data_IF_278125174146
#
_entry.id   IF_278125174146
#
_cell.length_a   1.000
_cell.length_b   1.000
_cell.length_c   1.000
_cell.angle_alpha   90.00
_cell.angle_beta   90.00
_cell.angle_gamma   90.00
#
_symmetry.space_group_name_H-M   'P 1'
#
loop_
_entity.id
_entity.type
_entity.pdbx_description
1 polymer ?
#
# COMPACT_ATOMS: atom_id res chain seq x y z
N UNK A 1 12.36 -18.19 12.48
CA UNK A 1 10.61 -18.69 12.35
C UNK A 1 9.37 -17.80 13.05
N UNK A 2 8.62 -17.33 12.58
CA UNK A 2 7.64 -16.62 13.69
C UNK A 2 6.51 -17.51 13.82
N UNK A 3 6.41 -17.90 15.07
CA UNK A 3 5.47 -18.46 15.63
C UNK A 3 3.84 -17.63 15.77
N UNK A 4 2.76 -17.86 15.15
CA UNK A 4 1.80 -17.25 15.21
C UNK A 4 1.60 -17.01 16.73
N UNK A 5 1.80 -16.33 17.82
CA UNK A 5 1.17 -16.49 18.96
C UNK A 5 -0.37 -15.78 18.77
N UNK A 6 -1.22 -16.33 19.47
CA UNK A 6 -2.77 -16.43 19.29
C UNK A 6 -2.70 -14.96 20.25
N UNK A 7 -3.14 -14.41 18.72
CA UNK A 7 -3.57 -12.85 19.02
C UNK A 7 -5.75 -13.32 18.86
N UNK A 8 -6.13 -12.39 19.45
CA UNK A 8 -7.56 -12.67 19.39
C UNK A 8 -7.90 -11.70 18.11
N UNK A 9 -8.39 -12.53 16.81
CA UNK A 9 -8.68 -11.13 15.69
C UNK A 9 -9.09 -10.15 16.28
N UNK A 10 -8.73 -9.13 15.43
CA UNK A 10 -9.47 -7.66 15.50
C UNK A 10 -10.84 -7.27 15.29
N UNK A 11 -11.62 -7.38 16.68
CA UNK A 11 -13.20 -7.28 16.32
C UNK A 11 -14.07 -7.30 15.20
N UNK A 12 -13.81 -6.30 14.51
CA UNK A 12 -13.83 -6.28 13.10
C UNK A 12 -13.96 -7.54 12.32
N UNK A 13 -12.89 -7.69 12.54
CA UNK A 13 -12.25 -9.31 11.53
C UNK A 13 -13.34 -10.58 12.01
N UNK A 14 -13.82 -10.51 13.01
CA UNK A 14 -14.36 -11.76 13.64
C UNK A 14 -16.18 -11.25 13.17
N UNK A 15 -16.37 -10.20 13.25
CA UNK A 15 -17.52 -9.68 13.33
C UNK A 15 -17.80 -9.49 11.38
N UNK A 16 -16.64 -8.81 10.62
CA UNK A 16 -16.83 -8.94 9.38
C UNK A 16 -17.51 -10.24 8.68
N UNK A 17 -16.25 -11.49 9.28
CA UNK A 17 -16.31 -12.78 9.68
C UNK A 17 -17.75 -13.55 9.49
N UNK A 18 -18.39 -12.85 10.77
CA UNK A 18 -19.62 -13.18 11.17
C UNK A 18 -20.61 -13.20 9.98
N UNK A 19 -20.66 -11.64 9.19
CA UNK A 19 -21.61 -11.17 8.48
C UNK A 19 -21.03 -11.63 6.90
N UNK A 20 -20.47 -12.56 6.61
CA UNK A 20 -19.73 -12.62 5.30
C UNK A 20 -20.70 -13.88 5.10
N UNK A 21 -21.68 -13.88 3.81
CA UNK A 21 -22.50 -14.61 3.13
C UNK A 21 -21.32 -15.55 2.11
N UNK A 22 -21.28 -16.77 1.99
CA UNK A 22 -20.69 -17.82 0.79
C UNK A 22 -21.56 -16.98 -0.12
N UNK A 23 -21.54 -17.29 -1.41
CA UNK A 23 -22.40 -16.96 -3.09
C UNK A 23 -21.52 -18.08 -3.91
N UNK A 24 -22.72 -18.83 -4.46
CA UNK A 24 -22.59 -19.69 -5.24
C UNK A 24 -23.17 -19.38 -6.75
N UNK A 25 -22.42 -19.54 -7.54
CA UNK A 25 -23.40 -19.90 -9.06
C UNK A 25 -22.77 -20.93 -9.95
N UNK A 26 -23.70 -21.16 -11.22
CA UNK A 26 -23.01 -22.18 -11.67
C UNK A 26 -21.62 -22.16 -12.42
N UNK A 27 -20.92 -20.68 -12.12
CA UNK A 27 -19.59 -20.81 -12.48
C UNK A 27 -18.45 -20.56 -11.47
N UNK A 28 -19.05 -20.05 -10.25
CA UNK A 28 -18.09 -18.97 -9.46
C UNK A 28 -18.43 -19.55 -7.97
N UNK A 29 -17.62 -19.21 -6.87
CA UNK A 29 -17.48 -18.73 -5.39
C UNK A 29 -17.19 -18.07 -4.94
N UNK A 30 -17.64 -17.06 -4.30
CA UNK A 30 -17.24 -15.71 -3.87
C UNK A 30 -18.11 -15.39 -2.76
N UNK A 31 -17.13 -14.72 -1.55
CA UNK A 31 -17.74 -13.93 -0.19
C UNK A 31 -18.38 -12.88 -0.40
N UNK A 32 -19.29 -12.51 -0.11
CA UNK A 32 -19.56 -11.31 0.08
C UNK A 32 -19.71 -10.79 1.53
N UNK A 33 -18.93 -9.61 2.13
CA UNK A 33 -19.11 -9.17 2.88
C UNK A 33 -19.92 -8.02 2.90
N UNK A 34 -20.93 -7.60 4.12
CA UNK A 34 -21.65 -6.33 4.09
C UNK A 34 -20.35 -4.81 4.53
N UNK A 35 -20.11 -4.36 3.29
CA UNK A 35 -19.07 -3.31 2.98
C UNK A 35 -18.98 -2.20 4.12
N UNK A 36 -20.36 -2.52 4.91
CA UNK A 36 -20.83 -1.19 6.18
C UNK A 36 -19.33 -1.16 7.16
N UNK A 37 -18.36 -1.91 7.33
CA UNK A 37 -16.89 -1.96 8.06
C UNK A 37 -15.77 -1.32 6.98
N UNK A 38 -15.49 -1.21 5.89
CA UNK A 38 -14.65 -0.97 5.32
C UNK A 38 -14.32 0.21 4.83
N UNK A 39 -13.18 0.69 5.17
CA UNK A 39 -13.06 2.32 4.78
C UNK A 39 -13.73 3.39 5.85
N UNK A 40 -13.93 2.81 7.40
CA UNK A 40 -14.12 3.59 8.48
C UNK A 40 -12.76 4.29 8.57
N UNK A 41 -13.01 5.73 8.33
CA UNK A 41 -11.77 6.88 8.50
C UNK A 41 -11.30 7.01 7.81
N UNK A 42 -11.50 6.59 6.58
CA UNK A 42 -10.70 7.22 5.19
C UNK A 42 -11.20 8.31 4.42
N UNK A 43 -10.59 8.80 4.56
CA UNK A 43 -11.15 10.28 3.76
C UNK A 43 -10.78 10.56 2.63
N UNK A 44 -11.24 11.09 1.39
CA UNK A 44 -10.67 11.46 0.11
C UNK A 44 -9.42 12.38 0.33
N UNK A 45 -8.52 12.07 -0.41
CA UNK A 45 -7.01 12.85 -0.06
C UNK A 45 -7.39 14.03 -0.87
N UNK A 46 -7.41 15.28 -0.93
CA UNK A 46 -7.36 16.52 -1.55
C UNK A 46 -6.32 16.70 -1.90
N UNK A 47 -6.12 17.09 -3.60
CA UNK A 47 -4.34 16.70 -3.86
C UNK A 47 -3.74 18.33 -3.35
N UNK A 48 -2.10 17.35 -3.16
CA UNK A 48 -1.13 18.82 -3.21
C UNK A 48 0.04 18.65 -2.98
N UNK A 49 0.60 17.74 -3.60
CA UNK A 49 1.93 17.18 -3.91
C UNK A 49 1.71 16.99 -5.57
N UNK A 50 3.05 16.65 -6.24
CA UNK A 50 3.52 16.94 -7.48
C UNK A 50 4.66 16.42 -6.99
N UNK A 51 4.78 14.77 -7.82
CA UNK A 51 6.20 14.00 -7.90
C UNK A 51 6.64 13.79 -9.80
N UNK A 52 7.79 14.01 -9.69
CA UNK A 52 8.53 14.00 -11.27
C UNK A 52 8.65 12.66 -11.64
N UNK A 53 8.21 12.06 -12.49
CA UNK A 53 8.84 10.49 -13.27
C UNK A 53 10.09 9.76 -13.02
N UNK A 54 11.22 10.85 -12.52
CA UNK A 54 12.11 10.57 -12.32
C UNK A 54 12.49 10.39 -10.67
N UNK A 55 11.76 11.06 -10.25
CA UNK A 55 11.95 10.75 -8.83
C UNK A 55 11.16 9.40 -8.26
N UNK A 56 9.90 9.43 -9.17
CA UNK A 56 9.11 8.14 -8.93
C UNK A 56 10.08 6.77 -9.16
N UNK A 57 10.56 7.12 -10.10
CA UNK A 57 11.81 5.25 -10.57
C UNK A 57 12.78 5.95 -9.49
N UNK A 58 13.08 6.76 -8.84
CA UNK A 58 14.48 6.86 -8.15
C UNK A 58 13.80 6.40 -6.50
N UNK A 59 12.45 5.82 -6.15
CA UNK A 59 12.15 5.77 -4.94
C UNK A 59 11.49 4.02 -5.30
N UNK A 60 11.38 3.95 -6.35
CA UNK A 60 11.10 2.09 -6.91
C UNK A 60 12.29 2.06 -7.02
N UNK A 61 13.47 2.15 -7.88
CA UNK A 61 15.05 1.59 -7.31
C UNK A 61 15.46 1.41 -5.95
N UNK A 62 15.53 2.83 -5.43
CA UNK A 62 16.20 2.50 -4.00
C UNK A 62 15.38 1.18 -3.23
N UNK A 63 14.10 1.48 -3.39
CA UNK A 63 13.13 -0.08 -2.54
C UNK A 63 13.44 -1.30 -3.11
N UNK A 64 14.06 -1.39 -4.60
CA UNK A 64 14.68 -2.65 -5.11
C UNK A 64 16.06 -3.07 -3.75
N UNK A 65 16.58 -1.94 -4.50
CA UNK A 65 18.28 -1.53 -3.63
C UNK A 65 17.95 -2.43 -2.21
N UNK A 66 16.87 -1.94 -1.23
CA UNK A 66 17.24 -2.22 0.21
C UNK A 66 16.42 -3.81 -0.19
N UNK A 67 15.36 -3.96 -0.72
CA UNK A 67 15.06 -5.20 -0.96
C UNK A 67 15.84 -6.49 -1.61
N UNK A 68 16.90 -6.36 -2.11
CA UNK A 68 17.89 -7.56 -2.29
C UNK A 68 18.90 -7.51 -1.23
N UNK A 69 19.40 -6.11 -0.59
CA UNK A 69 19.67 -6.53 0.54
C UNK A 69 19.57 -7.34 1.66
N UNK A 70 18.08 -7.32 2.22
CA UNK A 70 17.98 -7.96 3.43
C UNK A 70 16.74 -9.36 2.49
N UNK A 71 17.06 -9.79 0.97
CA UNK A 71 16.97 -10.97 1.06
C UNK A 71 18.13 -11.71 0.77
N UNK A 72 19.37 -11.17 0.88
CA UNK A 72 20.55 -11.92 0.89
C UNK A 72 20.94 -12.62 2.73
N UNK A 73 20.31 -11.86 3.53
CA UNK A 73 20.12 -12.38 4.79
C UNK A 73 18.87 -13.09 5.29
N UNK A 74 17.98 -13.25 4.65
CA UNK A 74 16.84 -14.59 4.85
C UNK A 74 15.90 -14.12 3.99
N UNK A 75 14.89 -14.97 3.40
CA UNK A 75 13.26 -15.24 3.39
C UNK A 75 12.78 -13.98 2.42
N UNK A 76 11.92 -14.93 1.60
CA UNK A 76 10.52 -13.73 0.72
C UNK A 76 10.00 -13.01 1.86
N UNK A 77 10.86 -11.61 1.79
CA UNK A 77 9.99 -10.76 1.71
C UNK A 77 9.55 -9.55 1.22
N UNK A 78 8.55 -9.06 1.46
CA UNK A 78 8.24 -7.53 1.12
C UNK A 78 9.18 -6.27 1.62
N UNK A 79 9.06 -5.52 1.23
CA UNK A 79 9.69 -3.82 1.45
C UNK A 79 8.53 -2.93 1.01
N UNK A 80 8.87 -1.86 1.97
CA UNK A 80 8.09 -0.94 1.73
C UNK A 80 9.46 0.48 2.14
N UNK A 81 9.14 1.32 1.35
CA UNK A 81 9.81 2.59 2.12
C UNK A 81 8.90 4.65 1.56
N UNK A 82 8.98 5.21 2.12
CA UNK A 82 8.09 6.22 2.62
C UNK A 82 9.02 7.46 2.45
N UNK A 83 8.53 8.55 1.55
CA UNK A 83 9.27 9.42 1.64
C UNK A 83 8.65 10.88 1.82
N UNK A 84 8.88 11.85 2.00
CA UNK A 84 8.76 13.38 2.29
C UNK A 84 8.07 14.24 0.44
N UNK A 85 7.18 14.93 0.62
CA UNK A 85 7.62 15.86 -0.59
C UNK A 85 7.96 17.11 0.33
N UNK A 86 9.20 17.86 -0.46
CA UNK A 86 9.98 17.22 -1.54
C UNK A 86 10.61 16.48 -1.44
N UNK A 87 11.08 15.06 -2.67
CA UNK A 87 11.72 14.18 -2.06
C UNK A 87 13.37 14.34 -1.78
N UNK A 88 13.41 13.99 -0.77
CA UNK A 88 15.13 13.93 -0.03
C UNK A 88 15.79 12.20 -0.75
N UNK A 89 17.24 12.42 -0.07
CA UNK A 89 17.45 11.07 -0.67
C UNK A 89 17.52 10.18 0.17
N UNK A 90 16.95 10.38 1.44
CA UNK A 90 16.52 9.06 2.28
C UNK A 90 15.29 8.85 2.33
N UNK A 91 14.66 8.10 2.60
CA UNK A 91 13.63 7.40 2.81
C UNK A 91 13.10 8.08 4.48
N UNK A 92 11.84 8.68 4.81
CA UNK A 92 11.45 8.59 5.96
C UNK A 92 11.28 6.98 7.17
N UNK A 93 10.89 6.05 6.00
CA UNK A 93 10.47 5.47 6.96
C UNK A 93 10.74 3.70 5.87
N UNK A 94 11.43 2.95 6.68
CA UNK A 94 12.21 1.56 5.81
C UNK A 94 11.52 0.66 6.62
N UNK A 95 10.76 -0.75 6.09
CA UNK A 95 10.16 -1.76 6.42
C UNK A 95 10.36 -2.90 5.70
N UNK A 96 10.34 -3.76 6.15
CA UNK A 96 10.13 -5.27 5.66
C UNK A 96 9.16 -6.34 6.29
N UNK A 97 8.39 -6.97 5.82
CA UNK A 97 7.49 -8.21 6.28
C UNK A 97 7.34 -9.22 5.31
N UNK A 98 6.97 -10.35 6.07
CA UNK A 98 6.90 -11.52 5.16
C UNK A 98 5.61 -11.18 4.63
N UNK A 99 4.56 -10.61 4.95
CA UNK A 99 3.15 -10.35 4.68
C UNK A 99 2.99 -8.61 4.00
N UNK A 100 2.74 -8.76 2.56
CA UNK A 100 2.47 -7.34 2.28
C UNK A 100 1.68 -6.53 2.79
N UNK A 101 0.24 -7.19 3.19
CA UNK A 101 -0.65 -6.30 4.37
C UNK A 101 -0.12 -6.16 5.51
N UNK A 102 0.97 -6.95 6.42
CA UNK A 102 1.49 -6.64 7.16
C UNK A 102 2.34 -5.10 7.27
N UNK A 103 3.19 -5.30 5.93
CA UNK A 103 4.38 -4.54 5.41
C UNK A 103 3.52 -3.21 5.94
N UNK A 104 2.10 -2.85 5.31
CA UNK A 104 1.92 -1.55 4.77
C UNK A 104 0.95 -1.24 6.47
N UNK A 105 0.47 -1.95 6.92
CA UNK A 105 -0.37 -1.63 8.34
C UNK A 105 1.00 -1.05 9.42
N UNK A 106 2.31 -1.96 9.29
CA UNK A 106 3.74 -1.71 9.97
C UNK A 106 4.47 -0.33 9.99
N UNK A 107 3.76 0.24 8.37
CA UNK A 107 4.54 1.14 8.04
C UNK A 107 3.74 2.68 7.97
N UNK A 108 1.99 2.11 7.74
CA UNK A 108 1.34 3.27 8.38
C UNK A 108 1.35 3.67 9.98
N UNK A 109 1.69 2.21 10.49
CA UNK A 109 1.15 2.68 12.13
C UNK A 109 3.24 3.34 12.30
N UNK A 110 3.51 3.06 11.77
CA UNK A 110 5.60 3.84 11.82
C UNK A 110 5.39 5.62 11.65
N UNK A 111 4.78 5.25 10.70
CA UNK A 111 4.57 7.16 9.96
C UNK A 111 4.09 7.69 11.19
N UNK A 112 2.57 7.05 11.73
CA UNK A 112 1.43 8.05 12.47
C UNK A 112 2.64 7.62 14.17
N UNK A 113 2.71 6.85 14.30
CA UNK A 113 3.21 6.50 15.90
C UNK A 113 4.51 7.13 15.94
N UNK A 114 5.52 8.06 14.90
CA UNK A 114 6.80 8.71 14.87
C UNK A 114 6.66 10.22 13.95
N UNK A 115 5.10 10.61 13.56
CA UNK A 115 4.81 11.80 13.33
C UNK A 115 6.31 11.91 11.56
N UNK A 116 6.13 10.86 11.28
CA UNK A 116 6.54 11.15 9.39
C UNK A 116 5.57 11.56 8.65
N UNK A 117 6.47 12.33 7.85
CA UNK A 117 5.17 12.96 6.65
C UNK A 117 5.73 12.18 5.35
N UNK A 118 4.82 10.84 5.73
CA UNK A 118 5.30 9.89 4.25
C UNK A 118 4.19 10.58 3.01
N UNK A 119 4.41 11.21 1.99
CA UNK A 119 3.68 11.59 0.95
C UNK A 119 3.80 10.66 -0.26
N UNK A 120 4.72 10.13 -0.28
CA UNK A 120 4.85 8.72 -1.13
C UNK A 120 5.37 7.74 -0.92
N UNK A 121 4.46 6.65 -0.67
CA UNK A 121 5.16 5.46 -0.16
C UNK A 121 5.51 4.45 -1.80
N UNK A 122 6.28 3.27 -1.42
CA UNK A 122 6.76 2.43 -2.63
C UNK A 122 6.82 1.28 -2.23
N UNK A 123 6.33 0.43 -2.56
CA UNK A 123 6.36 -0.93 -1.80
C UNK A 123 6.38 -2.54 -2.79
N UNK A 124 7.05 -3.25 -2.42
CA UNK A 124 6.94 -4.29 -3.56
C UNK A 124 5.87 -5.35 -4.03
N UNK A 125 5.07 -5.33 -3.22
CA UNK A 125 3.34 -6.10 -2.85
C UNK A 125 2.54 -5.58 -4.25
N UNK A 126 1.46 -6.68 -4.13
CA UNK A 126 0.42 -6.22 -5.11
C UNK A 126 -0.22 -5.19 -4.44
N UNK A 127 -0.94 -3.87 -4.51
CA UNK A 127 -1.69 -3.57 -3.82
C UNK A 127 -3.49 -3.78 -4.35
N UNK A 128 -4.14 -3.94 -3.01
CA UNK A 128 -5.72 -3.85 -3.20
C UNK A 128 -6.13 -2.91 -2.37
N UNK A 129 -7.00 -2.98 -1.97
CA UNK A 129 -8.44 -1.92 -1.14
C UNK A 129 -8.07 -1.62 -0.01
N UNK A 130 -7.86 -2.45 0.91
CA UNK A 130 -7.65 -2.48 2.08
C UNK A 130 -5.66 -1.81 2.69
N UNK A 131 -5.07 -2.14 2.00
CA UNK A 131 -3.63 -1.55 1.85
C UNK A 131 -3.62 0.18 1.38
N UNK A 132 -4.87 -0.16 0.47
CA UNK A 132 -4.98 1.59 -0.05
C UNK A 132 -5.80 2.38 1.18
N UNK A 133 -6.33 1.81 1.41
CA UNK A 133 -7.52 2.51 3.12
C UNK A 133 -5.95 3.01 4.11
N UNK A 134 -5.44 1.99 4.41
CA UNK A 134 -4.55 1.75 5.07
C UNK A 134 -3.25 3.13 5.04
N UNK A 135 -2.68 3.50 3.61
CA UNK A 135 -2.42 4.02 3.22
C UNK A 135 -3.04 5.47 3.18
N UNK A 136 -4.56 5.77 2.92
CA UNK A 136 -4.84 7.14 3.21
C UNK A 136 -5.12 7.83 4.34
N UNK A 137 -5.03 6.63 5.47
CA UNK A 137 -5.25 7.33 7.12
C UNK A 137 -3.90 8.15 7.23
N UNK A 138 -2.48 7.46 6.76
CA UNK A 138 -1.36 7.64 6.88
C UNK A 138 -1.01 9.56 6.48
N UNK A 139 -1.98 9.61 5.26
CA UNK A 139 -1.60 11.18 4.30
C UNK A 139 -0.90 10.69 3.34
N UNK A 140 -1.00 9.74 2.91
CA UNK A 140 -0.14 9.22 1.77
C UNK A 140 -0.91 9.25 0.70
N UNK A 141 -0.34 10.11 -0.59
CA UNK A 141 -0.70 10.98 -1.71
C UNK A 141 -0.39 9.86 -2.88
N UNK A 142 0.87 9.09 -3.09
CA UNK A 142 1.09 8.78 -4.15
C UNK A 142 2.00 7.22 -3.84
N UNK A 143 0.97 6.38 -4.22
CA UNK A 143 1.54 4.84 -3.82
C UNK A 143 2.34 4.08 -5.40
N UNK A 144 3.55 4.00 -5.18
CA UNK A 144 4.73 3.48 -6.09
C UNK A 144 4.48 2.20 -6.19
N UNK A 145 4.34 1.16 -7.06
CA UNK A 145 3.85 -0.22 -6.64
C UNK A 145 5.41 -0.91 -7.82
N UNK A 146 6.02 -1.64 -7.19
CA UNK A 146 7.26 -2.83 -8.17
C UNK A 146 6.38 -3.75 -9.19
N UNK A 147 4.99 -4.33 -8.47
CA UNK A 147 4.55 -5.15 -9.06
C UNK A 147 2.88 -4.62 -9.46
N UNK A 148 2.14 -5.11 -10.19
CA UNK A 148 0.66 -4.68 -10.93
C UNK A 148 0.00 -4.93 -9.54
N UNK A 149 -0.89 -3.55 -9.42
CA UNK A 149 -1.86 -3.44 -8.26
C UNK A 149 -3.26 -4.45 -8.88
N UNK A 150 -3.89 -5.11 -7.91
CA UNK A 150 -5.25 -5.44 -7.87
C UNK A 150 -6.13 -4.45 -8.17
N UNK A 151 -7.23 -4.97 -9.15
CA UNK A 151 -8.19 -4.09 -9.29
C UNK A 151 -9.22 -3.04 -8.55
N UNK A 152 -9.34 -3.96 -7.27
CA UNK A 152 -9.79 -3.49 -6.16
C UNK A 152 -9.22 -2.21 -5.64
N UNK A 153 -7.84 -2.33 -5.77
CA UNK A 153 -6.81 -1.33 -4.92
C UNK A 153 -7.04 -0.33 -6.27
N UNK A 154 -7.07 -0.04 -7.74
CA UNK A 154 -6.81 0.83 -8.27
C UNK A 154 -8.11 1.43 -8.45
N UNK A 155 -9.28 0.76 -8.03
CA UNK A 155 -10.97 1.42 -7.70
C UNK A 155 -10.41 2.25 -6.35
N UNK A 156 -10.36 1.73 -5.39
CA UNK A 156 -10.41 2.42 -4.35
C UNK A 156 -9.42 3.48 -4.22
N UNK A 157 -8.36 3.40 -5.16
CA UNK A 157 -7.62 4.49 -4.83
C UNK A 157 -8.15 6.06 -6.21
N UNK A 158 -9.07 5.41 -6.85
CA UNK A 158 -9.85 6.55 -7.75
C UNK A 158 -11.00 6.74 -6.47
N UNK A 159 -11.30 6.45 -5.68
CA UNK A 159 -12.22 6.68 -4.98
C UNK A 159 -11.62 7.68 -3.71
N UNK A 160 -10.29 7.49 -3.30
CA UNK A 160 -9.74 8.07 -2.13
C UNK A 160 -8.73 9.04 -2.78
N UNK A 161 -8.91 9.22 -4.03
CA UNK A 161 -7.97 10.16 -4.68
C UNK A 161 -6.39 9.85 -4.28
N UNK A 162 -6.21 8.42 -4.59
CA UNK A 162 -4.83 8.50 -4.51
C UNK A 162 -4.16 7.68 -5.98
N UNK A 163 -2.77 8.59 -6.41
CA UNK A 163 -2.34 8.39 -7.07
C UNK A 163 -1.50 6.71 -6.89
N UNK A 164 -1.82 5.96 -8.01
CA UNK A 164 -0.61 4.79 -7.94
C UNK A 164 -0.36 4.83 -9.14
N UNK A 165 1.16 4.53 -9.29
CA UNK A 165 2.32 3.93 -10.18
C UNK A 165 2.47 3.34 -10.50
N UNK A 166 2.47 2.41 -11.25
CA UNK A 166 2.98 0.70 -11.45
C UNK A 166 4.60 1.21 -12.46
N UNK A 167 5.72 0.88 -11.69
CA UNK A 167 7.39 1.29 -12.46
C UNK A 167 7.99 -0.22 -12.61
N UNK A 168 8.44 -0.82 -14.00
CA UNK A 168 9.01 -1.69 -13.81
C UNK A 168 9.57 -1.68 -14.73
N UNK A 169 10.80 -2.15 -14.84
CA UNK A 169 12.19 -2.08 -16.33
C UNK A 169 11.98 -0.64 -16.92
N UNK A 170 12.52 0.13 -15.74
CA UNK A 170 11.98 1.77 -16.46
C UNK A 170 10.56 2.13 -16.86
N UNK A 171 10.13 1.16 -16.99
CA UNK A 171 8.67 1.68 -17.56
C UNK A 171 7.67 2.27 -16.14
N UNK A 172 7.15 3.57 -16.68
CA UNK A 172 6.40 4.23 -15.53
C UNK A 172 4.91 4.25 -15.99
N UNK A 173 3.94 3.52 -14.97
CA UNK A 173 2.77 3.45 -15.75
C UNK A 173 1.72 3.84 -14.77
N UNK A 174 1.24 5.31 -14.96
CA UNK A 174 0.08 5.74 -13.56
C UNK A 174 -0.67 5.47 -13.89
N UNK A 175 -1.65 4.80 -13.24
CA UNK A 175 -2.51 4.04 -13.07
C UNK A 175 -3.85 4.72 -12.53
N UNK A 176 -3.99 5.78 -11.87
CA UNK A 176 -4.57 6.18 -11.21
C UNK A 176 -4.71 7.98 -10.64
N UNK A 177 -5.35 9.15 -10.68
CA UNK A 177 -4.82 10.58 -10.33
C UNK A 177 -3.65 10.99 -11.10
N UNK A 178 -3.72 10.88 -12.34
CA UNK A 178 -2.40 11.42 -13.41
C UNK A 178 -1.53 12.78 -12.84
N UNK A 179 -2.47 13.50 -12.39
CA UNK A 179 -2.30 15.26 -12.76
C UNK A 179 -1.73 15.45 -11.54
N UNK A 180 -0.96 14.11 -10.16
CA UNK A 180 0.10 14.00 -9.18
C UNK A 180 1.78 13.86 -9.78
N UNK A 181 1.67 13.63 -11.12
CA UNK A 181 2.87 12.94 -11.94
C UNK A 181 3.03 13.81 -12.90
N UNK A 182 4.35 15.07 -12.54
CA UNK A 182 4.89 15.99 -13.84
C UNK A 182 5.87 14.99 -14.57
N UNK A 183 5.69 15.05 -16.03
CA UNK A 183 6.41 14.45 -16.60
C UNK A 183 7.75 15.63 -17.26
#
# INVERSE_FOLDING_TARGET
AATIVGGTPPKILVEAIRRARVRVDDSRLWVEVDESESGKGCKRVESRVKVGVDEVKFVVSLLVEVTKVVKKYGGALHSGVGFSVPLDSRPVVVLHDVSRHSLVEKMVGAIIRFGKNARVVAITGRVDAGMVDACSVAGVEVIAVWRSPVLSGILRAEELGITIVYVRNGMVKVLTHPERIAV
#
